data_IF_880384433526
#
_entry.id   IF_880384433526
#
_cell.length_a   1.000
_cell.length_b   1.000
_cell.length_c   1.000
_cell.angle_alpha   90.00
_cell.angle_beta   90.00
_cell.angle_gamma   90.00
#
_symmetry.space_group_name_H-M   'P 1'
#
loop_
_entity.id
_entity.type
_entity.pdbx_description
1 polymer ?
#
# COMPACT_ATOMS: atom_id res chain seq x y z
N UNK A 1 -0.73 16.88 14.77
CA UNK A 1 0.19 15.53 15.27
C UNK A 1 0.76 15.68 13.85
N UNK A 2 2.34 15.48 13.86
CA UNK A 2 3.08 15.55 12.58
C UNK A 2 3.21 13.74 12.53
N UNK A 3 2.83 13.18 11.75
CA UNK A 3 2.83 11.77 11.35
C UNK A 3 3.95 11.70 10.01
N UNK A 4 4.78 10.95 11.03
CA UNK A 4 6.19 10.18 9.88
C UNK A 4 6.54 9.09 9.84
N UNK A 5 6.15 8.22 8.43
CA UNK A 5 6.04 7.35 8.06
C UNK A 5 7.62 6.38 8.06
N UNK A 6 8.82 7.69 8.27
CA UNK A 6 9.60 6.71 8.78
C UNK A 6 10.05 6.51 10.55
N UNK A 7 9.34 6.86 11.22
CA UNK A 7 9.13 6.75 12.70
C UNK A 7 8.25 5.76 12.91
N UNK A 8 7.49 4.91 11.55
CA UNK A 8 6.90 3.47 11.94
C UNK A 8 7.96 2.47 12.49
N UNK A 9 7.07 1.99 13.74
CA UNK A 9 7.39 0.73 14.24
C UNK A 9 7.02 -0.34 13.71
N UNK A 10 8.09 -1.01 12.44
CA UNK A 10 7.88 -2.12 11.90
C UNK A 10 7.91 -3.29 12.79
N UNK A 11 7.47 -4.42 12.61
CA UNK A 11 7.45 -5.71 13.16
C UNK A 11 9.14 -6.12 13.32
N UNK A 12 9.63 -6.67 13.63
CA UNK A 12 11.63 -7.68 13.41
C UNK A 12 10.56 -8.44 12.42
N UNK A 13 9.61 -9.07 12.70
CA UNK A 13 8.89 -10.43 11.43
C UNK A 13 8.71 -10.06 10.11
N UNK A 14 9.33 -10.18 9.24
CA UNK A 14 9.19 -9.93 8.17
C UNK A 14 7.50 -9.83 7.62
N UNK A 15 7.18 -11.08 7.75
CA UNK A 15 5.87 -11.96 7.28
C UNK A 15 4.65 -10.64 8.24
N UNK A 16 4.90 -10.64 9.12
CA UNK A 16 4.30 -9.47 10.53
C UNK A 16 3.97 -8.42 9.74
N UNK A 17 5.74 -7.60 9.13
CA UNK A 17 5.74 -6.57 8.51
C UNK A 17 4.82 -6.55 7.43
N UNK A 18 5.01 -6.88 6.22
CA UNK A 18 3.99 -7.50 5.30
C UNK A 18 2.72 -7.45 5.75
N UNK A 19 2.13 -8.06 6.69
CA UNK A 19 0.77 -8.25 7.11
C UNK A 19 0.71 -6.88 7.29
N UNK A 20 0.80 -6.31 8.16
CA UNK A 20 0.90 -4.85 8.93
C UNK A 20 0.50 -3.67 7.85
N UNK A 21 1.30 -3.68 6.60
CA UNK A 21 1.33 -2.74 5.70
C UNK A 21 -0.03 -3.02 4.77
N UNK A 22 -0.14 -4.34 4.41
CA UNK A 22 -1.14 -4.52 3.58
C UNK A 22 -2.72 -4.71 4.08
N UNK A 23 -2.88 -5.42 5.45
CA UNK A 23 -4.05 -5.01 6.08
C UNK A 23 -4.20 -3.44 6.54
N UNK A 24 -3.09 -2.56 6.70
CA UNK A 24 -3.29 -0.82 6.54
C UNK A 24 -4.00 -0.60 5.10
N UNK A 25 -3.60 -1.04 4.38
CA UNK A 25 -3.90 -0.19 2.48
C UNK A 25 -5.45 -0.97 2.13
N UNK A 26 -5.97 -2.33 2.57
CA UNK A 26 -7.36 -2.37 2.46
C UNK A 26 -8.65 -1.98 3.70
N UNK A 27 -7.83 -1.29 4.95
CA UNK A 27 -9.09 -0.57 5.81
C UNK A 27 -8.77 0.47 5.29
N UNK A 28 -7.87 1.35 4.76
CA UNK A 28 -7.75 2.32 4.06
C UNK A 28 -9.18 2.24 2.97
N UNK A 29 -8.76 1.36 1.53
CA UNK A 29 -9.37 1.11 0.98
C UNK A 29 -11.18 1.27 1.04
N UNK A 30 -11.14 0.18 2.36
CA UNK A 30 -12.58 0.69 3.17
C UNK A 30 -12.88 1.27 3.17
N UNK A 31 -12.11 2.14 4.07
CA UNK A 31 -12.57 3.30 4.46
C UNK A 31 -12.91 4.72 3.44
N UNK A 32 -12.28 4.60 2.26
CA UNK A 32 -12.42 5.41 1.50
C UNK A 32 -13.60 4.84 0.16
N UNK A 33 -14.47 3.73 0.49
CA UNK A 33 -14.96 3.15 -0.47
C UNK A 33 -14.37 3.11 -1.72
N UNK A 34 -13.05 2.36 -1.61
CA UNK A 34 -12.43 2.22 -3.25
C UNK A 34 -12.73 0.88 -3.64
N UNK A 35 -13.14 0.93 -5.14
CA UNK A 35 -13.65 -0.03 -6.02
C UNK A 35 -12.69 0.01 -6.70
N UNK A 36 -12.03 -1.73 -7.06
CA UNK A 36 -11.41 -2.28 -8.74
C UNK A 36 -12.94 -2.82 -8.97
N UNK A 37 -13.03 -2.65 -10.16
CA UNK A 37 -13.85 -3.59 -11.04
C UNK A 37 -13.48 -4.90 -12.15
N UNK A 38 -12.15 -4.95 -11.99
CA UNK A 38 -11.42 -5.70 -12.80
C UNK A 38 -11.31 -7.10 -12.45
N UNK A 39 -10.77 -7.69 -13.09
CA UNK A 39 -10.70 -9.13 -12.77
C UNK A 39 -9.77 -9.68 -11.75
N UNK A 40 -8.89 -8.91 -12.05
CA UNK A 40 -6.99 -8.62 -11.30
C UNK A 40 -7.20 -7.95 -9.96
N UNK A 41 -8.15 -7.86 -9.17
CA UNK A 41 -8.36 -6.42 -8.29
C UNK A 41 -7.72 -7.07 -6.95
N UNK A 42 -6.71 -5.93 -6.71
CA UNK A 42 -5.79 -5.99 -6.02
C UNK A 42 -5.67 -6.60 -4.73
N UNK A 43 -7.43 -5.64 -3.98
CA UNK A 43 -8.01 -5.67 -2.70
C UNK A 43 -8.24 -7.56 -2.70
N UNK A 44 -8.57 -7.52 -3.44
CA UNK A 44 -9.20 -9.37 -3.37
C UNK A 44 -8.22 -10.57 -3.33
N UNK A 45 -7.18 -10.18 -4.38
CA UNK A 45 -5.92 -10.81 -3.75
C UNK A 45 -4.56 -10.99 -3.17
N UNK A 46 -5.02 -9.32 -2.48
CA UNK A 46 -4.13 -9.30 -0.98
C UNK A 46 -4.94 -9.91 -0.12
N UNK A 47 -5.81 -10.27 0.09
CA UNK A 47 -7.11 -10.68 0.72
C UNK A 47 -6.91 -12.39 0.70
N UNK A 48 -6.65 -12.84 -0.16
CA UNK A 48 -6.51 -14.21 -0.58
C UNK A 48 -4.84 -14.68 0.03
N UNK A 49 -4.11 -13.48 -0.19
CA UNK A 49 -2.57 -13.52 0.23
C UNK A 49 -2.40 -13.85 1.45
N UNK A 50 -3.13 -12.81 2.11
CA UNK A 50 -2.78 -12.90 3.74
C UNK A 50 -3.75 -13.93 4.38
N UNK A 51 -4.55 -14.32 3.55
CA UNK A 51 -6.02 -15.58 3.64
C UNK A 51 -4.95 -16.92 3.84
N UNK A 52 -3.64 -17.06 3.02
CA UNK A 52 -2.75 -18.15 2.59
C UNK A 52 -3.30 -19.13 1.67
N UNK A 53 -4.47 -18.41 0.60
CA UNK A 53 -4.93 -18.97 -0.50
C UNK A 53 -4.38 -18.79 -1.66
N UNK A 54 -3.23 -18.32 -1.62
CA UNK A 54 -2.44 -17.66 -3.35
C UNK A 54 -1.21 -17.48 -2.33
N UNK A 55 0.21 -17.69 -3.38
CA UNK A 55 1.31 -17.70 -3.52
C UNK A 55 1.73 -16.15 -3.61
N UNK A 56 2.86 -16.03 -3.63
CA UNK A 56 3.80 -14.70 -3.78
C UNK A 56 3.71 -14.47 -5.54
N UNK A 57 3.94 -16.26 -6.09
CA UNK A 57 4.00 -16.03 -7.63
C UNK A 57 2.72 -15.48 -8.86
N UNK A 58 1.41 -15.77 -7.65
CA UNK A 58 0.06 -15.58 -7.96
C UNK A 58 0.25 -13.86 -8.18
N UNK A 59 0.53 -13.35 -7.09
CA UNK A 59 0.91 -11.99 -6.58
C UNK A 59 1.40 -11.29 -7.71
N UNK A 60 2.14 -11.94 -8.25
CA UNK A 60 3.70 -11.51 -9.25
C UNK A 60 3.26 -11.49 -10.48
N UNK A 61 2.30 -12.14 -10.67
CA UNK A 61 1.17 -11.90 -12.31
C UNK A 61 0.26 -11.32 -12.39
N UNK A 62 -0.38 -10.95 -11.69
CA UNK A 62 -1.28 -9.72 -10.86
C UNK A 62 -0.53 -8.33 -11.11
N UNK A 63 0.67 -8.14 -10.13
CA UNK A 63 1.77 -7.26 -10.82
C UNK A 63 2.09 -6.84 -11.84
N UNK A 64 2.31 -7.96 -12.80
CA UNK A 64 3.02 -7.43 -13.75
C UNK A 64 1.40 -7.60 -14.90
N UNK A 65 0.65 -7.40 -14.56
CA UNK A 65 -0.67 -6.92 -15.59
C UNK A 65 -0.59 -5.46 -14.86
N UNK A 66 -0.76 -5.24 -14.10
CA UNK A 66 -1.55 -3.64 -13.28
C UNK A 66 -0.08 -2.54 -14.22
N UNK A 67 1.23 -3.58 -14.12
CA UNK A 67 2.35 -2.69 -14.86
C UNK A 67 1.70 -2.38 -16.21
N UNK A 68 1.19 -3.36 -16.53
CA UNK A 68 1.19 -3.19 -18.45
C UNK A 68 0.19 -2.04 -18.56
N UNK A 69 -0.75 -2.48 -17.67
CA UNK A 69 -2.06 -0.73 -17.39
C UNK A 69 -1.72 0.44 -17.58
N UNK A 70 -0.46 0.17 -17.13
CA UNK A 70 0.67 1.89 -16.98
C UNK A 70 1.27 2.15 -18.63
N UNK A 71 0.82 3.07 -19.59
CA UNK A 71 2.09 2.75 -21.02
C UNK A 71 3.00 3.37 -19.98
N UNK A 72 3.93 3.13 -20.77
CA UNK A 72 5.66 4.50 -20.63
C UNK A 72 5.55 5.33 -21.14
N UNK A 73 4.45 5.83 -21.97
CA UNK A 73 4.25 7.24 -21.98
C UNK A 73 3.44 7.95 -20.97
N UNK A 74 2.78 6.90 -20.10
CA UNK A 74 2.06 7.76 -19.05
C UNK A 74 2.59 7.05 -17.70
N UNK A 75 3.50 6.89 -17.37
CA UNK A 75 4.09 6.84 -16.40
C UNK A 75 4.23 7.92 -15.49
N UNK A 76 4.57 9.12 -15.92
CA UNK A 76 4.20 10.73 -15.51
C UNK A 76 2.73 11.45 -15.38
N UNK A 77 1.97 10.36 -16.16
CA UNK A 77 0.75 10.81 -15.91
C UNK A 77 0.03 10.86 -14.53
N UNK A 78 -0.10 11.62 -13.99
CA UNK A 78 -1.18 11.72 -12.06
C UNK A 78 -2.43 12.29 -12.47
N UNK A 79 -3.03 12.29 -13.85
CA UNK A 79 -4.38 13.17 -13.89
C UNK A 79 -5.19 12.35 -14.34
N UNK A 80 -4.78 10.69 -14.81
CA UNK A 80 -5.67 10.32 -15.47
C UNK A 80 -6.54 9.27 -14.15
N UNK A 81 -7.50 9.02 -13.96
CA UNK A 81 -8.02 8.18 -12.87
C UNK A 81 -7.49 6.26 -13.13
N UNK A 82 -7.64 5.83 -14.14
CA UNK A 82 -7.40 4.45 -14.27
C UNK A 82 -5.43 4.55 -14.01
N UNK A 83 -4.74 5.19 -14.82
CA UNK A 83 -3.55 5.21 -14.45
C UNK A 83 -3.48 5.44 -13.09
N UNK A 84 -3.83 5.96 -12.12
CA UNK A 84 -4.22 6.44 -10.49
C UNK A 84 -4.20 5.12 -10.30
N UNK A 85 -5.35 4.34 -10.64
CA UNK A 85 -5.95 2.84 -9.70
C UNK A 85 -4.99 2.03 -9.62
N UNK A 86 -4.21 2.42 -11.42
CA UNK A 86 -3.22 0.94 -11.12
C UNK A 86 -2.12 0.99 -10.72
N UNK A 87 -1.47 2.29 -10.07
CA UNK A 87 -0.70 2.88 -9.35
C UNK A 87 -1.08 2.24 -7.91
N UNK A 88 -2.17 2.02 -7.32
CA UNK A 88 -3.06 1.80 -6.19
C UNK A 88 -2.65 0.73 -5.93
N UNK A 89 -3.01 -0.19 -7.42
CA UNK A 89 -3.08 -1.65 -7.38
C UNK A 89 -1.54 -2.37 -7.28
N UNK A 90 -0.42 -1.87 -7.99
CA UNK A 90 1.10 -1.83 -7.78
C UNK A 90 1.15 -1.59 -5.71
N UNK A 91 0.72 -0.67 -5.58
CA UNK A 91 1.39 -0.61 -4.04
C UNK A 91 0.62 -2.02 -2.80
N UNK A 92 -0.65 -2.33 -3.25
CA UNK A 92 -0.62 -3.54 -3.09
C UNK A 92 -0.11 -4.95 -3.60
N UNK A 93 0.67 -5.11 -4.34
CA UNK A 93 0.84 -6.19 -4.75
C UNK A 93 2.84 -6.09 -5.07
N UNK A 94 3.11 -5.17 -5.09
CA UNK A 94 4.75 -4.65 -4.91
C UNK A 94 5.42 -5.59 -3.41
N UNK A 95 5.17 -5.32 -2.32
CA UNK A 95 5.84 -5.69 -1.43
C UNK A 95 4.94 -6.90 -0.42
N UNK A 96 6.69 -7.61 -0.53
CA UNK A 96 6.66 -9.29 0.16
C UNK A 96 7.53 -9.27 1.38
N UNK A 97 8.28 -10.17 1.83
CA UNK A 97 9.20 -10.69 2.74
C UNK A 97 10.81 -10.58 2.17
N UNK A 98 10.91 -9.94 0.76
CA UNK A 98 11.93 -9.80 0.00
C UNK A 98 12.35 -8.55 0.26
N UNK A 99 11.56 -7.55 -0.38
CA UNK A 99 11.74 -5.81 -0.66
C UNK A 99 11.16 -5.46 0.46
N UNK A 100 10.84 -6.34 2.21
CA UNK A 100 9.75 -5.46 2.74
C UNK A 100 10.68 -3.77 3.82
N UNK A 101 12.14 -3.51 3.45
CA UNK A 101 12.78 -2.91 3.07
C UNK A 101 12.42 -1.34 2.22
N UNK A 102 11.40 -1.54 1.49
CA UNK A 102 11.31 -0.48 0.55
C UNK A 102 9.92 -0.12 0.90
N UNK A 103 9.12 -0.61 2.51
CA UNK A 103 7.43 -1.03 2.48
C UNK A 103 7.04 1.13 2.88
N UNK A 104 8.36 1.63 3.52
CA UNK A 104 7.96 2.98 3.72
C UNK A 104 8.05 3.68 2.26
N UNK A 105 8.71 3.43 1.39
CA UNK A 105 8.39 4.56 -0.05
C UNK A 105 6.72 3.86 -0.43
N UNK A 106 6.68 2.81 -0.56
CA UNK A 106 5.18 2.01 -1.36
C UNK A 106 4.45 2.59 -0.41
N UNK A 107 4.53 2.71 1.17
CA UNK A 107 3.14 3.63 1.78
C UNK A 107 3.20 4.83 1.25
N UNK A 108 4.48 5.89 1.50
CA UNK A 108 4.44 6.92 0.53
C UNK A 108 3.49 6.84 -0.50
N UNK A 109 4.16 6.38 -1.38
CA UNK A 109 3.34 6.15 -2.95
C UNK A 109 1.97 5.89 -2.85
N UNK A 110 1.60 5.06 -1.72
CA UNK A 110 0.15 4.70 -1.77
C UNK A 110 -0.67 5.93 -1.05
N UNK A 111 0.01 6.95 -0.20
CA UNK A 111 -0.63 8.00 -0.06
C UNK A 111 -0.93 9.22 -0.88
N UNK A 112 -0.09 9.27 -1.45
CA UNK A 112 0.17 10.42 -2.33
C UNK A 112 -0.91 9.82 -3.38
N UNK A 113 -0.85 8.64 -4.20
CA UNK A 113 -1.63 8.30 -4.96
C UNK A 113 -3.43 8.51 -4.54
N UNK A 114 -3.40 8.62 -3.42
CA UNK A 114 -4.83 8.87 -3.45
C UNK A 114 -5.09 9.95 -2.34
N UNK A 115 -4.03 10.98 -2.03
CA UNK A 115 -4.41 12.38 -2.83
C UNK A 115 -4.15 13.16 -4.28
N UNK A 116 -3.31 12.28 -5.02
CA UNK A 116 -3.97 12.84 -6.97
C UNK A 116 -5.34 12.12 -7.05
N UNK A 117 -6.17 10.90 -6.36
CA UNK A 117 -7.50 10.43 -6.89
C UNK A 117 -8.31 11.53 -6.02
N UNK A 118 -8.19 12.70 -5.25
CA UNK A 118 -9.03 13.74 -4.70
C UNK A 118 -9.60 13.30 -3.38
N UNK A 119 -8.92 11.82 -2.61
CA UNK A 119 -9.64 12.04 -1.44
C UNK A 119 -8.98 12.32 -0.57
N UNK A 120 -10.03 12.19 0.80
CA UNK A 120 -9.79 12.70 1.97
C UNK A 120 -8.61 12.46 2.78
N UNK A 121 -7.19 12.96 2.53
CA UNK A 121 -5.75 12.59 2.90
C UNK A 121 -6.22 13.01 4.56
N UNK A 122 -6.89 14.34 5.08
CA UNK A 122 -6.97 14.19 6.50
C UNK A 122 -7.22 12.86 7.22
N UNK A 123 -7.96 12.33 6.39
CA UNK A 123 -9.04 11.15 7.63
C UNK A 123 -7.80 10.10 7.66
N UNK A 124 -6.87 9.67 6.29
CA UNK A 124 -5.51 8.51 6.02
C UNK A 124 -4.79 8.84 7.24
N UNK A 125 -4.37 10.03 7.40
CA UNK A 125 -3.93 10.53 8.08
C UNK A 125 -4.05 10.53 9.48
N UNK A 126 -5.44 10.55 9.75
CA UNK A 126 -5.81 10.60 11.56
C UNK A 126 -5.56 8.78 11.20
N UNK A 127 -6.56 7.80 10.98
CA UNK A 127 -6.17 6.57 10.95
C UNK A 127 -4.72 6.03 11.10
N UNK A 128 -4.07 6.28 10.18
CA UNK A 128 -2.60 6.01 9.93
C UNK A 128 -2.15 6.38 11.37
N UNK A 129 -2.43 7.54 12.17
CA UNK A 129 -1.88 7.44 13.71
C UNK A 129 -3.06 6.94 14.62
N UNK A 130 -3.41 6.29 14.78
CA UNK A 130 -4.54 5.49 15.21
C UNK A 130 -4.07 3.68 15.34
N UNK A 131 -3.78 3.25 13.57
CA UNK A 131 -2.87 2.07 13.27
C UNK A 131 -1.67 1.40 13.30
N UNK A 132 -0.92 2.83 13.09
CA UNK A 132 0.50 2.43 13.43
C UNK A 132 1.11 2.58 14.77
N UNK A 133 1.98 1.37 15.44
CA UNK A 133 3.00 2.38 16.19
C UNK A 133 3.87 3.37 15.83
N UNK A 134 4.50 4.45 16.43
CA UNK A 134 5.90 4.95 16.22
C UNK A 134 6.74 5.09 17.18
N UNK A 135 7.46 5.28 17.00
CA UNK A 135 9.02 5.64 17.41
C UNK A 135 8.78 6.56 18.37
N UNK A 136 9.52 6.76 19.48
CA UNK A 136 9.56 8.21 20.24
C UNK A 136 10.73 8.27 19.98
N UNK A 137 11.14 9.65 20.40
CA UNK A 137 12.37 10.01 20.36
C UNK A 137 13.72 10.00 21.24
N UNK A 138 12.78 9.33 22.36
CA UNK A 138 13.62 8.36 23.41
C UNK A 138 14.25 6.85 23.23
N UNK A 139 13.35 6.00 22.12
CA UNK A 139 14.04 4.92 21.21
C UNK A 139 15.50 5.52 20.36
N UNK A 140 16.19 6.74 20.63
CA UNK A 140 17.36 6.79 19.39
C UNK A 140 18.78 6.76 20.50
N UNK A 141 18.62 5.95 22.29
CA UNK A 141 19.39 6.56 22.77
C UNK A 141 19.50 4.98 23.83
N UNK A 142 18.86 3.93 23.06
CA UNK A 142 19.82 2.66 23.83
C UNK A 142 20.53 1.97 22.50
#
# INVERSE_FOLDING_TARGET
MTINIGLIRWPDDKTLSVRLYLSFLIEVTELLNINFYEDNNPIKITKKYLGRLITNEDRKLALSYWWQCIDDKNIRNFKDRSSLMSRLAICFLSINEENIDEVSEYLSWFIEVLGFLSFNLSEVITFMGEYFEFKSNVDENV
#
